data_IF_839721738435
#
_entry.id   IF_839721738435
#
_cell.length_a   1.000
_cell.length_b   1.000
_cell.length_c   1.000
_cell.angle_alpha   90.00
_cell.angle_beta   90.00
_cell.angle_gamma   90.00
#
_symmetry.space_group_name_H-M   'P 1'
#
loop_
_entity.id
_entity.type
_entity.pdbx_description
1 polymer ?
#
# COMPACT_ATOMS: atom_id res chain seq x y z
N UNK A 1 8.52 1.13 9.80
CA UNK A 1 7.91 -0.20 10.16
C UNK A 1 7.87 -0.80 8.44
N UNK A 2 8.04 -1.96 8.40
CA UNK A 2 7.95 -2.68 7.50
C UNK A 2 7.22 -3.77 7.92
N UNK A 3 5.74 -4.22 6.44
CA UNK A 3 5.21 -5.15 6.42
C UNK A 3 5.87 -6.58 6.10
N UNK A 4 5.02 -7.84 6.53
CA UNK A 4 5.51 -9.34 5.83
C UNK A 4 5.31 -9.35 4.50
N UNK A 5 5.91 -10.14 3.91
CA UNK A 5 5.37 -10.76 2.68
C UNK A 5 4.08 -10.98 2.45
N UNK A 6 3.25 -11.64 3.91
CA UNK A 6 1.82 -12.18 3.76
C UNK A 6 1.02 -11.34 3.90
N UNK A 7 1.25 -9.79 4.50
CA UNK A 7 0.42 -8.55 4.84
C UNK A 7 0.50 -8.33 3.06
N UNK A 8 1.51 -8.17 2.46
CA UNK A 8 1.47 -7.22 1.29
C UNK A 8 0.63 -8.42 0.41
N UNK A 9 0.97 -10.04 0.67
CA UNK A 9 0.24 -10.70 -0.49
C UNK A 9 -1.58 -10.73 -0.30
N UNK A 10 -1.86 -10.60 0.97
CA UNK A 10 -3.27 -10.55 1.61
C UNK A 10 -3.97 -8.84 0.87
N UNK A 11 -3.09 -7.72 1.44
CA UNK A 11 -3.28 -6.38 0.65
C UNK A 11 -3.66 -6.26 -1.16
N UNK A 12 -2.72 -7.16 -1.91
CA UNK A 12 -2.39 -7.30 -3.27
C UNK A 12 -3.85 -8.25 -3.49
N UNK A 13 -4.78 -9.25 -3.20
CA UNK A 13 -5.59 -10.14 -3.24
C UNK A 13 -6.86 -9.28 -2.83
N UNK A 14 -6.88 -8.68 -1.84
CA UNK A 14 -7.90 -7.68 -1.47
C UNK A 14 -8.16 -6.37 -2.43
N UNK A 15 -7.33 -5.65 -2.90
CA UNK A 15 -7.13 -4.89 -4.20
C UNK A 15 -7.69 -4.96 -5.34
N UNK A 16 -7.28 -6.53 -5.87
CA UNK A 16 -7.72 -7.01 -6.95
C UNK A 16 -9.30 -6.98 -6.70
N UNK A 17 -9.14 -8.65 -5.81
CA UNK A 17 -10.93 -8.79 -5.57
C UNK A 17 -11.35 -7.84 -5.00
N UNK A 18 -11.55 -6.57 -4.62
CA UNK A 18 -12.83 -5.55 -4.18
C UNK A 18 -12.54 -4.83 -5.49
N UNK A 19 -11.61 -4.06 -6.19
CA UNK A 19 -11.61 -2.98 -7.32
C UNK A 19 -10.50 -3.33 -8.46
N UNK A 20 -10.27 -4.81 -8.89
CA UNK A 20 -10.01 -5.61 -10.30
C UNK A 20 -8.78 -4.74 -10.14
N UNK A 21 -7.93 -4.11 -9.41
CA UNK A 21 -6.71 -3.67 -9.65
C UNK A 21 -5.56 -4.25 -9.60
N UNK A 22 -4.34 -4.24 -10.08
CA UNK A 22 -2.75 -4.84 -9.82
C UNK A 22 -2.69 -3.80 -9.06
N UNK A 23 -2.17 -4.94 -7.63
CA UNK A 23 -0.89 -4.11 -6.76
C UNK A 23 0.08 -4.65 -7.38
N UNK A 24 1.40 -3.92 -6.75
CA UNK A 24 2.63 -4.53 -7.14
C UNK A 24 3.33 -4.35 -5.91
N UNK A 25 4.10 -5.02 -5.36
CA UNK A 25 4.67 -5.02 -4.07
C UNK A 25 6.44 -5.00 -4.63
N UNK A 26 7.30 -4.11 -3.83
CA UNK A 26 8.34 -4.04 -4.22
C UNK A 26 9.23 -4.60 -2.51
N UNK A 27 10.30 -5.10 -2.17
CA UNK A 27 10.79 -5.20 -1.27
C UNK A 27 12.66 -5.36 -1.80
N UNK A 28 13.43 -4.19 -2.00
CA UNK A 28 14.89 -3.71 -1.93
C UNK A 28 15.27 -2.88 -1.14
N UNK A 29 16.63 -2.63 -2.18
CA UNK A 29 17.49 -1.64 -1.03
C UNK A 29 17.25 -0.47 -0.92
N UNK A 30 16.10 0.28 -1.38
CA UNK A 30 15.12 1.38 -1.09
C UNK A 30 14.27 1.19 -0.17
N UNK A 31 13.83 0.13 0.43
CA UNK A 31 12.79 -0.19 0.94
C UNK A 31 11.60 -0.46 0.86
N UNK A 32 10.69 -1.27 0.91
CA UNK A 32 9.61 -1.45 0.79
C UNK A 32 8.24 -0.67 0.02
N UNK A 33 7.65 -0.54 -1.15
CA UNK A 33 6.93 0.45 -1.68
C UNK A 33 5.87 -0.50 -2.72
N UNK A 34 5.39 0.24 -3.10
CA UNK A 34 4.11 -0.62 -3.42
C UNK A 34 3.65 0.45 -4.77
N UNK A 35 2.86 -0.12 -5.67
CA UNK A 35 2.75 0.44 -7.20
C UNK A 35 1.09 -0.24 -7.33
N UNK A 36 0.33 1.26 -7.86
CA UNK A 36 -1.22 0.64 -8.06
C UNK A 36 -0.85 0.49 -10.01
N UNK A 37 -1.65 -0.83 -10.84
CA UNK A 37 -1.41 -0.36 -12.63
C UNK A 37 -2.12 0.95 -13.02
N UNK A 38 -3.27 1.37 -11.97
CA UNK A 38 -3.41 2.62 -12.58
C UNK A 38 -3.59 3.66 -11.23
N UNK A 39 -4.42 4.51 -11.43
CA UNK A 39 -4.61 5.90 -10.59
C UNK A 39 -6.12 5.58 -9.79
N UNK A 40 -6.32 4.85 -8.34
CA UNK A 40 -7.82 5.33 -8.34
C UNK A 40 -7.73 5.51 -6.87
N UNK A 41 -8.67 6.98 -6.91
CA UNK A 41 -8.62 8.07 -5.20
C UNK A 41 -9.64 6.72 -4.64
N UNK A 42 -10.69 5.94 -4.77
CA UNK A 42 -10.88 5.11 -3.76
C UNK A 42 -10.07 4.30 -3.46
N UNK A 43 -9.39 3.41 -3.97
CA UNK A 43 -7.97 2.40 -3.77
C UNK A 43 -7.13 3.58 -2.85
N UNK A 44 -6.50 4.31 -2.92
CA UNK A 44 -6.52 5.32 -1.93
C UNK A 44 -6.94 5.39 -1.08
N UNK A 45 -8.26 5.52 -0.28
CA UNK A 45 -8.67 5.66 1.05
C UNK A 45 -9.15 4.77 1.53
N UNK A 46 -9.08 3.67 0.84
CA UNK A 46 -9.37 1.96 1.41
C UNK A 46 -7.64 1.47 1.91
N UNK A 47 -6.28 2.10 1.49
CA UNK A 47 -5.02 1.77 1.52
C UNK A 47 -4.97 2.61 2.94
N UNK A 48 -5.10 3.81 2.98
CA UNK A 48 -5.14 4.81 3.89
C UNK A 48 -5.90 4.31 5.22
N UNK A 49 -6.76 3.67 5.20
CA UNK A 49 -7.47 3.14 6.21
C UNK A 49 -7.35 1.51 6.67
N UNK A 50 -7.03 0.75 5.49
CA UNK A 50 -6.50 -0.48 6.08
C UNK A 50 -5.06 -0.07 6.87
N UNK A 51 -4.07 0.99 6.41
CA UNK A 51 -3.09 1.01 7.55
C UNK A 51 -3.01 2.21 8.48
N UNK A 52 -4.28 2.62 8.81
CA UNK A 52 -4.34 3.55 9.69
C UNK A 52 -4.89 3.03 11.20
N UNK A 53 -5.51 1.42 11.12
CA UNK A 53 -5.50 0.90 11.89
C UNK A 53 -5.00 -0.47 12.14
N UNK A 54 -3.59 0.02 11.83
CA UNK A 54 -2.44 -0.94 12.43
C UNK A 54 -1.39 0.12 12.92
N UNK A 55 -1.79 1.43 12.94
CA UNK A 55 -0.94 2.58 13.38
C UNK A 55 0.22 3.02 12.67
N UNK A 56 -0.13 2.69 11.62
CA UNK A 56 0.87 3.07 10.23
C UNK A 56 0.32 4.26 9.05
N UNK A 57 1.24 4.80 8.80
CA UNK A 57 1.11 6.07 7.78
C UNK A 57 1.26 5.95 6.88
N UNK A 58 0.46 6.22 5.51
CA UNK A 58 1.05 6.25 4.50
C UNK A 58 1.49 7.03 3.61
N UNK A 59 2.10 7.21 2.57
CA UNK A 59 2.85 8.30 1.89
C UNK A 59 2.84 7.78 0.47
N UNK A 60 1.49 8.63 -0.13
CA UNK A 60 1.47 8.65 -1.18
C UNK A 60 2.24 9.57 -2.53
N UNK A 61 3.00 9.00 -3.59
CA UNK A 61 4.16 9.56 -4.87
C UNK A 61 3.79 9.14 -5.98
N UNK A 62 4.52 10.00 -6.78
CA UNK A 62 4.28 9.69 -8.35
C UNK A 62 2.37 9.59 -8.57
N UNK A 63 1.76 11.00 -8.12
CA UNK A 63 0.70 11.10 -8.76
C UNK A 63 -0.69 10.09 -7.94
N UNK A 64 -0.16 9.49 -6.97
CA UNK A 64 -0.97 8.36 -6.83
C UNK A 64 -0.80 6.95 -6.95
N UNK A 65 0.00 7.01 -7.71
CA UNK A 65 0.00 5.13 -8.04
C UNK A 65 0.88 4.46 -7.09
N UNK A 66 2.05 5.39 -6.55
CA UNK A 66 3.20 4.36 -5.81
C UNK A 66 3.19 5.07 -4.42
N UNK A 67 3.07 4.47 -3.59
CA UNK A 67 2.92 4.69 -2.02
C UNK A 67 4.06 3.53 -1.19
N UNK A 68 4.44 4.45 0.06
CA UNK A 68 5.55 3.59 1.15
C UNK A 68 4.42 3.78 2.39
N UNK A 69 4.63 2.70 3.52
CA UNK A 69 4.21 2.70 4.61
C UNK A 69 5.21 3.00 5.88
N UNK A 70 5.21 3.76 6.42
CA UNK A 70 5.71 4.20 8.16
C UNK A 70 5.48 3.49 9.11
N UNK A 71 5.88 3.45 9.99
CA UNK A 71 5.60 3.54 11.32
C UNK A 71 5.19 5.05 12.25
N UNK A 72 3.79 5.27 12.82
CA UNK A 72 4.06 6.84 13.59
C UNK A 72 5.07 6.41 14.36
N UNK A 73 6.61 7.18 14.48
CA UNK A 73 7.29 7.31 15.60
C UNK A 73 6.74 8.35 16.29
N UNK A 74 6.19 7.61 17.76
CA UNK A 74 5.68 8.78 18.27
C UNK A 74 7.28 8.61 19.13
#
# INVERSE_FOLDING_TARGET
>A
MAISITEASELKRTILDNFGVTLHFHDGCGGQYFTLDERNDEIKRFIESYFDKKGMTVTFIARGTQFSVGGNNA
#
